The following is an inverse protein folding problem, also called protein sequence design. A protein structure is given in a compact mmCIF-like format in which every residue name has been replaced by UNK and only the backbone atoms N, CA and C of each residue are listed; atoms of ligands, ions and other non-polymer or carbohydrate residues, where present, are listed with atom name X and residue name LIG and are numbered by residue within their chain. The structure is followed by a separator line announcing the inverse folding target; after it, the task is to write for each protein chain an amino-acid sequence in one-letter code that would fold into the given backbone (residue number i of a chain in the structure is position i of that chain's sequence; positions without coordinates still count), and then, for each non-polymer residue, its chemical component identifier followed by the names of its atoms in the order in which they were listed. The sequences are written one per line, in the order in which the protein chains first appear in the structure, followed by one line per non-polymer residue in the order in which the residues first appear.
data_IF_280022825182
#
_entry.id   IF_280022825182
#
_cell.length_a   1.000
_cell.length_b   1.000
_cell.length_c   1.000
_cell.angle_alpha   90.00
_cell.angle_beta   90.00
_cell.angle_gamma   90.00
#
_symmetry.space_group_name_H-M   'P 1'
#
loop_
_entity.id
_entity.type
_entity.pdbx_description
1 polymer ?
#
# COMPACT_ATOMS: atom_id res chain seq x y z
N UNK A 1 -23.52 24.17 8.23
CA UNK A 1 -22.85 24.31 6.36
C UNK A 1 -22.88 22.62 6.35
N UNK A 2 -22.85 22.22 5.36
CA UNK A 2 -22.56 20.91 5.21
C UNK A 2 -20.42 20.60 5.22
N UNK A 3 -20.16 19.50 5.79
CA UNK A 3 -18.94 19.21 5.75
C UNK A 3 -18.16 18.76 4.46
N UNK A 4 -16.75 19.75 4.27
CA UNK A 4 -16.32 19.61 2.99
C UNK A 4 -14.93 19.82 3.23
N UNK A 5 -14.52 19.21 1.82
CA UNK A 5 -12.89 19.08 1.40
C UNK A 5 -12.41 20.75 1.21
N UNK A 6 -11.26 20.54 1.96
CA UNK A 6 -10.20 22.15 1.75
C UNK A 6 -8.76 21.53 0.81
N UNK A 7 -8.68 22.16 -0.10
CA UNK A 7 -7.49 21.67 -0.81
C UNK A 7 -6.57 22.41 -1.99
N UNK A 8 -5.70 23.26 -1.00
CA UNK A 8 -4.64 25.28 -1.59
C UNK A 8 -3.98 24.29 -2.65
N UNK A 9 -3.41 25.98 -3.39
CA UNK A 9 -2.75 24.90 -4.42
C UNK A 9 -1.33 24.80 -3.54
N UNK A 10 -0.54 24.02 -4.05
CA UNK A 10 0.28 23.59 -4.03
C UNK A 10 0.45 22.33 -2.25
N UNK A 11 -0.39 22.09 -2.26
CA UNK A 11 -0.49 20.96 -0.42
C UNK A 11 -0.79 20.12 -1.26
N UNK A 12 -0.25 19.10 -0.25
CA UNK A 12 -0.35 17.83 -0.37
C UNK A 12 -1.03 16.85 -0.01
N UNK A 13 -2.26 16.72 -0.28
CA UNK A 13 -3.33 16.33 -0.24
C UNK A 13 -4.28 16.63 0.23
N UNK A 14 -5.49 17.02 1.06
CA UNK A 14 -6.46 17.64 1.46
C UNK A 14 -7.02 17.10 2.89
N UNK A 15 -7.96 17.73 3.19
CA UNK A 15 -7.77 17.66 4.79
C UNK A 15 -9.49 18.05 4.77
N UNK A 16 -10.55 17.38 5.66
CA UNK A 16 -12.47 17.61 6.13
C UNK A 16 -11.98 18.57 6.69
N UNK A 17 -13.03 19.99 6.80
CA UNK A 17 -13.70 20.41 7.73
C UNK A 17 -15.25 20.62 7.76
N UNK A 18 -15.62 20.53 9.44
CA UNK A 18 -17.12 20.11 9.79
C UNK A 18 -17.85 21.56 9.78
N UNK A 19 -19.26 21.18 9.79
CA UNK A 19 -20.09 22.28 9.50
C UNK A 19 -19.94 23.60 10.15
N UNK A 20 -18.66 23.38 11.12
CA UNK A 20 -18.43 24.97 11.82
C UNK A 20 -17.51 25.43 10.96
N UNK A 21 -16.33 24.43 10.15
CA UNK A 21 -15.76 25.09 9.85
C UNK A 21 -13.96 24.46 11.03
N UNK A 22 -14.24 23.69 11.74
CA UNK A 22 -13.18 23.14 12.00
C UNK A 22 -12.34 21.60 11.31
N UNK A 23 -11.46 21.57 11.53
CA UNK A 23 -10.74 20.40 11.04
C UNK A 23 -11.24 19.27 11.68
N UNK A 24 -11.18 18.34 10.67
CA UNK A 24 -12.61 17.14 11.28
C UNK A 24 -11.51 15.88 10.56
N UNK A 25 -11.69 14.25 10.47
CA UNK A 25 -11.64 13.64 10.11
C UNK A 25 -12.69 12.34 9.41
N UNK A 26 -12.73 12.18 8.18
CA UNK A 26 -14.15 11.45 7.38
C UNK A 26 -14.52 10.71 8.71
N UNK A 27 -13.56 9.70 9.39
CA UNK A 27 -14.34 8.87 10.31
C UNK A 27 -15.51 9.29 11.37
N UNK A 28 -15.09 10.52 11.93
CA UNK A 28 -15.65 11.42 12.84
C UNK A 28 -16.91 11.94 12.29
N UNK A 29 -16.73 11.93 11.07
CA UNK A 29 -18.30 13.46 10.24
C UNK A 29 -19.13 12.25 9.79
N UNK A 30 -18.83 10.64 9.28
CA UNK A 30 -19.81 9.93 9.25
C UNK A 30 -20.51 9.29 10.42
N UNK A 31 -20.45 9.22 11.28
CA UNK A 31 -21.58 9.51 12.79
C UNK A 31 -22.23 9.94 12.81
N UNK A 32 -22.36 11.22 12.59
CA UNK A 32 -23.85 11.79 12.59
C UNK A 32 -24.16 12.82 11.47
N UNK A 33 -23.85 12.16 9.94
CA UNK A 33 -24.25 12.99 8.61
C UNK A 33 -25.85 11.75 8.59
N UNK A 34 -26.37 12.70 7.77
CA UNK A 34 -27.35 12.15 7.32
C UNK A 34 -27.48 11.30 5.70
N UNK A 35 -26.11 11.81 5.28
CA UNK A 35 -25.93 10.76 3.59
C UNK A 35 -23.75 10.19 3.88
N UNK A 36 -24.12 9.59 4.96
CA UNK A 36 -22.49 9.27 5.46
C UNK A 36 -21.97 8.63 4.38
N UNK A 37 -22.57 7.66 2.87
CA UNK A 37 -22.16 7.05 2.16
C UNK A 37 -21.44 7.96 0.65
N UNK A 38 -22.47 9.24 0.64
CA UNK A 38 -21.81 9.88 0.01
C UNK A 38 -20.62 10.90 0.61
N UNK A 39 -20.31 11.31 1.71
CA UNK A 39 -18.83 11.70 2.18
C UNK A 39 -17.60 10.69 1.78
N UNK A 40 -17.94 9.03 2.36
CA UNK A 40 -17.16 8.29 1.59
C UNK A 40 -17.04 8.11 0.46
N UNK A 41 -17.54 8.34 -0.45
CA UNK A 41 -17.67 8.39 -2.40
C UNK A 41 -16.45 9.85 -2.59
N UNK A 42 -16.99 10.96 -1.90
CA UNK A 42 -16.53 12.37 -1.89
C UNK A 42 -15.10 12.29 -1.24
N UNK A 43 -14.66 11.69 -0.24
CA UNK A 43 -13.02 11.67 -0.26
C UNK A 43 -12.31 10.70 -1.06
N UNK A 44 -12.87 9.52 -1.90
CA UNK A 44 -12.44 8.90 -2.51
C UNK A 44 -12.05 9.35 -3.51
N UNK A 45 -12.98 10.53 -4.63
CA UNK A 45 -12.72 11.04 -5.70
C UNK A 45 -11.56 12.44 -5.05
N UNK A 46 -11.60 12.69 -4.09
CA UNK A 46 -11.19 13.62 -3.67
C UNK A 46 -9.35 13.06 -3.58
N UNK A 47 -9.32 11.81 -3.39
CA UNK A 47 -8.02 10.89 -3.31
C UNK A 47 -7.66 11.06 -4.78
N UNK A 48 -8.36 10.64 -5.54
CA UNK A 48 -8.01 10.39 -6.82
C UNK A 48 -7.69 11.20 -7.24
N UNK A 49 -8.15 13.05 -7.36
CA UNK A 49 -7.48 13.91 -7.75
C UNK A 49 -6.18 14.54 -7.25
N UNK A 50 -5.99 14.33 -5.82
CA UNK A 50 -4.40 14.71 -5.30
C UNK A 50 -3.60 13.59 -5.44
N UNK A 51 -3.94 12.32 -6.05
CA UNK A 51 -2.88 11.45 -6.31
C UNK A 51 -2.57 11.96 -7.99
N UNK A 52 -3.30 12.62 -8.73
CA UNK A 52 -2.98 13.23 -10.33
C UNK A 52 -1.83 14.07 -9.58
N UNK A 53 -2.32 15.33 -8.89
CA UNK A 53 -1.09 16.56 -8.26
C UNK A 53 -0.11 15.96 -7.68
N UNK A 54 -0.18 14.87 -6.85
CA UNK A 54 0.89 14.30 -6.61
C UNK A 54 1.86 13.34 -7.57
N UNK A 55 1.11 12.69 -8.39
CA UNK A 55 2.23 12.56 -9.21
C UNK A 55 2.69 13.21 -10.61
N UNK A 56 1.61 14.64 -10.24
CA UNK A 56 2.80 15.60 -11.24
C UNK A 56 3.67 16.39 -10.79
N UNK A 57 3.85 16.06 -9.55
CA UNK A 57 4.78 16.92 -8.78
C UNK A 57 6.25 16.14 -8.24
N UNK A 58 5.96 14.69 -8.27
CA UNK A 58 6.58 13.71 -7.16
C UNK A 58 7.18 12.53 -8.44
N UNK A 59 6.63 12.55 -9.70
CA UNK A 59 6.71 11.30 -10.29
C UNK A 59 8.00 10.43 -10.87
N UNK A 60 8.81 11.57 -11.17
CA UNK A 60 10.09 11.25 -11.44
C UNK A 60 10.82 10.67 -10.26
N UNK A 61 10.38 10.92 -9.20
CA UNK A 61 11.34 10.38 -8.04
C UNK A 61 10.26 8.81 -7.27
N UNK A 62 9.09 9.34 -7.44
CA UNK A 62 8.39 8.02 -7.20
C UNK A 62 8.44 6.65 -8.42
N UNK A 63 9.08 7.12 -9.64
CA UNK A 63 9.36 6.22 -10.53
C UNK A 63 10.66 5.81 -10.55
N UNK A 64 11.20 6.48 -10.00
CA UNK A 64 12.69 5.79 -9.44
C UNK A 64 13.85 6.80 -10.65
N UNK A 65 13.11 7.32 -11.72
CA UNK A 65 14.02 7.91 -12.43
C UNK A 65 14.96 9.14 -12.12
N UNK A 66 14.47 9.42 -11.33
CA UNK A 66 15.97 10.78 -9.95
C UNK A 66 15.75 10.24 -8.42
N UNK A 67 17.43 10.19 -8.13
CA UNK A 67 16.87 10.96 -6.39
C UNK A 67 16.38 12.46 -5.82
N UNK A 68 15.68 11.90 -4.78
CA UNK A 68 15.28 13.70 -4.50
C UNK A 68 16.35 14.72 -4.13
N UNK A 69 15.86 15.78 -4.27
CA UNK A 69 17.04 16.51 -3.67
C UNK A 69 16.40 16.87 -1.43
N UNK A 70 17.15 17.57 -0.84
CA UNK A 70 17.39 17.58 0.40
C UNK A 70 15.94 17.73 0.93
N UNK A 71 15.15 19.17 -0.27
CA UNK A 71 14.05 19.69 0.28
C UNK A 71 12.63 18.84 0.05
N UNK A 72 12.76 17.88 -1.15
CA UNK A 72 12.24 16.85 -1.37
C UNK A 72 12.01 15.92 -0.78
N UNK A 73 13.44 15.73 0.24
CA UNK A 73 13.16 14.61 0.89
C UNK A 73 11.62 14.36 2.00
N UNK A 74 11.90 16.05 2.78
CA UNK A 74 10.52 16.64 3.17
C UNK A 74 9.45 16.12 3.26
N UNK A 75 9.04 16.54 1.57
CA UNK A 75 8.01 16.63 0.96
C UNK A 75 7.41 15.47 0.88
N UNK A 76 8.35 14.42 0.81
CA UNK A 76 7.80 12.95 0.52
C UNK A 76 7.99 12.20 1.91
N UNK A 77 8.25 12.97 3.35
CA UNK A 77 7.65 12.31 4.47
C UNK A 77 6.11 13.09 4.40
N UNK A 78 6.32 14.22 4.06
CA UNK A 78 4.39 15.33 4.44
C UNK A 78 3.66 14.24 3.71
N UNK A 79 4.32 13.54 2.37
CA UNK A 79 3.03 12.96 1.02
C UNK A 79 3.03 11.83 1.27
N UNK A 80 3.79 10.70 2.26
CA UNK A 80 3.58 9.49 2.67
C UNK A 80 2.20 9.78 3.82
N UNK A 81 2.74 10.05 4.93
CA UNK A 81 1.84 10.41 5.81
C UNK A 81 0.77 10.70 5.61
N UNK A 82 0.65 12.24 4.83
CA UNK A 82 -0.71 12.50 4.44
C UNK A 82 -1.80 11.01 3.72
N UNK A 83 -1.05 10.57 2.64
CA UNK A 83 -1.87 9.57 2.03
C UNK A 83 -2.16 8.11 3.12
N UNK A 84 -1.26 7.89 4.02
CA UNK A 84 -1.54 7.10 4.90
C UNK A 84 -2.77 7.16 5.69
N UNK A 85 -2.56 8.80 5.70
CA UNK A 85 -4.10 9.17 6.47
C UNK A 85 -4.99 9.13 5.94
N UNK A 86 -5.16 9.73 4.84
CA UNK A 86 -6.48 9.59 4.00
C UNK A 86 -7.14 8.27 3.69
N UNK A 87 -5.79 7.22 2.94
CA UNK A 87 -6.23 5.59 2.99
C UNK A 87 -6.80 5.11 4.61
N UNK A 88 -6.34 5.33 5.61
CA UNK A 88 -6.89 4.93 6.92
C UNK A 88 -8.04 5.25 7.13
N UNK A 89 -8.30 6.85 6.90
CA UNK A 89 -9.76 7.85 7.13
C UNK A 89 -11.04 6.95 6.29
N UNK A 90 -10.27 6.55 4.70
CA UNK A 90 -11.15 6.10 4.33
C UNK A 90 -11.69 4.37 4.45
N UNK A 91 -10.74 3.67 4.67
CA UNK A 91 -11.17 2.65 5.75
C UNK A 91 -11.99 2.18 6.74
N UNK A 92 -11.62 3.17 7.39
CA UNK A 92 -12.50 3.56 8.93
C UNK A 92 -13.86 4.08 8.67
N UNK A 93 -13.97 4.79 7.93
CA UNK A 93 -15.21 5.29 7.54
C UNK A 93 -16.05 4.55 6.56
N UNK A 94 -15.86 3.94 5.21
CA UNK A 94 -16.22 2.83 4.65
C UNK A 94 -16.93 1.82 5.63
N UNK A 95 -15.91 1.02 6.43
CA UNK A 95 -16.11 0.14 7.03
C UNK A 95 -17.18 0.63 8.36
N UNK A 96 -17.38 1.72 8.71
CA UNK A 96 -18.21 2.09 9.60
C UNK A 96 -19.37 2.09 9.02
N UNK A 97 -19.85 2.57 7.45
CA UNK A 97 -21.01 2.80 7.16
C UNK A 97 -21.12 1.56 6.27
N UNK A 98 -20.69 0.67 6.87
CA UNK A 98 -21.04 -0.47 5.83
C UNK A 98 -20.59 -0.72 4.42
N UNK A 99 -19.72 0.05 3.71
CA UNK A 99 -19.49 0.17 2.50
C UNK A 99 -18.34 -0.71 2.10
N UNK A 100 -18.39 -1.93 1.71
CA UNK A 100 -17.59 -2.50 0.56
C UNK A 100 -16.77 -1.65 -0.30
N UNK A 101 -15.48 -1.89 -0.61
CA UNK A 101 -14.47 -1.01 -1.34
C UNK A 101 -14.67 -2.42 -2.94
N UNK A 102 -15.56 -1.62 -3.58
CA UNK A 102 -15.91 -1.62 -5.23
C UNK A 102 -14.15 -1.31 -5.77
N UNK A 103 -13.90 -2.18 -7.10
CA UNK A 103 -12.98 -2.39 -7.83
C UNK A 103 -12.13 -0.59 -7.68
N UNK A 104 -13.03 0.50 -8.25
CA UNK A 104 -12.80 1.28 -8.06
C UNK A 104 -11.90 2.11 -6.85
N UNK A 105 -12.31 2.12 -5.70
CA UNK A 105 -12.06 2.04 -4.72
C UNK A 105 -10.77 0.97 -4.56
N UNK A 106 -10.31 -0.01 -4.79
CA UNK A 106 -9.54 -0.92 -4.71
C UNK A 106 -8.18 -0.05 -5.99
N UNK A 107 -8.22 -0.14 -6.86
CA UNK A 107 -7.91 0.68 -7.76
C UNK A 107 -7.00 2.21 -7.27
N UNK A 108 -7.45 3.27 -6.53
CA UNK A 108 -7.70 4.84 -6.22
C UNK A 108 -6.22 4.00 -5.06
N UNK A 109 -7.10 3.41 -3.99
CA UNK A 109 -6.52 2.76 -2.60
C UNK A 109 -5.15 2.61 -3.01
N UNK A 110 -4.87 0.64 -4.16
CA UNK A 110 -3.55 0.61 -4.56
C UNK A 110 -3.17 1.70 -5.14
N UNK A 111 -2.94 2.82 -5.71
CA UNK A 111 -2.72 3.39 -6.83
C UNK A 111 -1.70 4.52 -5.22
N UNK A 112 -2.97 5.14 -4.64
CA UNK A 112 -2.62 5.60 -3.03
C UNK A 112 -1.29 4.91 -2.37
N UNK A 113 -1.43 3.82 -1.93
CA UNK A 113 -0.44 3.07 -1.16
C UNK A 113 0.96 2.85 -2.14
N UNK A 114 0.85 2.58 -3.24
CA UNK A 114 1.97 2.54 -4.07
C UNK A 114 2.70 3.36 -3.94
N UNK A 115 2.30 5.10 -4.08
CA UNK A 115 2.64 6.31 -3.64
C UNK A 115 3.31 6.04 -2.40
N UNK A 116 2.45 6.08 -1.79
CA UNK A 116 2.94 6.05 0.35
C UNK A 116 4.70 5.09 0.20
N UNK A 117 4.03 4.16 -0.23
CA UNK A 117 5.23 3.00 -0.17
C UNK A 117 6.89 3.36 -0.96
N UNK A 118 6.42 3.80 -1.93
CA UNK A 118 7.77 4.23 -2.55
C UNK A 118 8.28 5.83 -2.27
N UNK A 119 7.41 6.66 -1.69
CA UNK A 119 7.98 7.93 -1.32
C UNK A 119 8.83 7.66 0.64
N UNK A 120 8.29 6.59 1.07
CA UNK A 120 8.68 6.00 2.19
C UNK A 120 10.57 5.70 2.01
N UNK A 121 11.21 5.20 0.54
CA UNK A 121 12.06 3.95 0.05
C UNK A 121 13.43 5.21 0.24
N UNK A 122 13.48 6.37 -0.76
CA UNK A 122 14.86 7.19 -0.75
C UNK A 122 14.65 7.93 0.99
N UNK A 123 13.67 8.02 1.52
CA UNK A 123 13.58 8.46 3.25
C UNK A 123 14.50 7.42 4.15
N UNK A 124 13.88 6.14 3.65
CA UNK A 124 14.78 4.91 4.74
C UNK A 124 14.17 4.74 5.25
N UNK A 125 12.63 5.36 5.17
CA UNK A 125 11.03 4.95 6.31
C UNK A 125 10.06 3.25 5.86
N UNK A 126 11.02 2.66 4.81
CA UNK A 126 10.32 1.55 4.40
C UNK A 126 10.00 0.45 5.60
N UNK A 127 11.38 0.20 5.73
CA UNK A 127 11.78 -0.90 6.87
C UNK A 127 12.46 -2.16 6.15
N UNK A 128 13.00 -2.99 6.85
CA UNK A 128 13.75 -4.18 5.97
C UNK A 128 12.54 -4.91 5.42
N UNK A 129 12.90 -5.48 4.14
CA UNK A 129 11.75 -6.84 3.62
C UNK A 129 11.91 -8.06 4.19
N UNK A 130 11.22 -8.94 4.25
CA UNK A 130 10.95 -9.95 4.38
C UNK A 130 12.21 -10.73 3.83
N UNK A 131 13.11 -11.53 4.88
CA UNK A 131 14.42 -12.31 4.61
C UNK A 131 15.74 -11.19 4.12
N UNK A 132 15.62 -10.09 4.41
CA UNK A 132 16.53 -9.30 4.38
C UNK A 132 18.13 -9.89 5.08
N UNK A 133 19.08 -9.51 4.15
CA UNK A 133 20.46 -9.72 4.67
C UNK A 133 20.44 -11.75 4.61
N UNK A 134 19.52 -12.18 4.29
CA UNK A 134 19.34 -13.73 4.41
C UNK A 134 19.31 -14.12 3.25
N UNK A 135 19.52 -13.66 2.02
CA UNK A 135 19.15 -13.88 0.31
C UNK A 135 21.13 -13.84 -0.26
N UNK A 136 20.81 -14.47 -1.46
CA UNK A 136 22.01 -14.00 -2.17
C UNK A 136 21.79 -13.06 -2.70
N UNK A 137 22.96 -12.37 -3.35
CA UNK A 137 22.86 -11.27 -4.51
C UNK A 137 22.52 -11.82 -5.96
N UNK A 138 22.21 -11.61 -6.67
CA UNK A 138 21.74 -12.27 -7.83
C UNK A 138 22.85 -11.94 -8.72
N UNK A 139 23.65 -12.59 -9.10
CA UNK A 139 24.41 -12.37 -10.23
C UNK A 139 23.69 -11.64 -11.54
N UNK A 140 25.08 -11.22 -12.72
CA UNK A 140 24.32 -10.62 -13.51
C UNK A 140 24.09 -11.69 -14.76
N UNK A 141 22.94 -11.63 -15.56
CA UNK A 141 22.04 -12.80 -16.46
C UNK A 141 20.92 -13.47 -16.00
N UNK A 142 21.14 -14.70 -16.73
CA UNK A 142 19.98 -15.19 -16.43
C UNK A 142 20.10 -16.68 -15.04
N UNK A 143 19.47 -16.48 -13.82
CA UNK A 143 19.51 -17.39 -13.25
C UNK A 143 18.36 -18.46 -13.23
N UNK A 144 18.76 -20.28 -13.23
CA UNK A 144 17.76 -21.38 -13.88
C UNK A 144 17.50 -21.25 -12.01
N UNK A 145 16.34 -21.55 -12.08
CA UNK A 145 16.02 -22.33 -10.92
C UNK A 145 14.32 -22.42 -10.63
N UNK A 146 13.43 -22.52 -9.33
CA UNK A 146 12.53 -22.46 -9.45
C UNK A 146 11.70 -21.29 -8.35
N UNK A 147 10.69 -20.47 -8.46
CA UNK A 147 10.21 -19.43 -7.90
C UNK A 147 9.38 -20.19 -6.72
N UNK A 148 9.23 -20.02 -5.38
CA UNK A 148 8.24 -20.34 -4.65
C UNK A 148 7.91 -18.95 -3.80
N UNK A 149 6.79 -18.61 -3.11
CA UNK A 149 6.38 -17.90 -2.07
C UNK A 149 6.91 -18.05 -0.78
N UNK A 150 7.56 -18.08 -0.02
CA UNK A 150 8.10 -18.59 1.51
C UNK A 150 8.02 -17.49 2.30
N UNK A 151 7.09 -18.03 3.43
CA UNK A 151 6.73 -17.30 4.26
C UNK A 151 7.29 -17.12 5.49
N UNK A 152 7.75 -16.01 6.30
CA UNK A 152 9.54 -15.54 7.25
C UNK A 152 9.17 -17.23 8.10
N UNK A 153 8.23 -17.26 8.70
CA UNK A 153 7.58 -18.06 10.02
C UNK A 153 6.20 -18.55 9.45
N UNK A 154 5.92 -20.04 9.00
CA UNK A 154 4.52 -20.21 8.92
C UNK A 154 3.07 -19.86 10.18
N UNK A 155 4.07 -20.02 11.39
CA UNK A 155 3.59 -20.06 13.01
C UNK A 155 3.18 -18.52 13.26
N UNK A 156 3.63 -17.54 12.36
CA UNK A 156 3.83 -15.73 12.81
C UNK A 156 3.74 -15.41 11.53
N UNK A 157 2.41 -15.38 10.79
CA UNK A 157 1.80 -14.86 9.53
C UNK A 157 2.21 -13.45 8.86
N UNK A 158 1.86 -12.57 10.51
CA UNK A 158 2.31 -11.85 10.47
C UNK A 158 3.92 -10.61 10.34
N UNK A 159 4.74 -11.69 9.87
CA UNK A 159 6.13 -11.47 9.46
C UNK A 159 6.47 -11.85 8.00
N UNK A 160 5.13 -12.00 7.54
CA UNK A 160 5.05 -11.93 5.79
C UNK A 160 5.84 -12.81 5.05
N UNK A 161 6.01 -12.69 4.29
CA UNK A 161 6.44 -13.74 3.18
C UNK A 161 7.19 -12.75 1.80
N UNK A 162 8.44 -13.99 0.76
CA UNK A 162 8.48 -13.08 -0.32
C UNK A 162 8.72 -13.91 -1.40
N UNK A 163 8.34 -13.95 -2.62
CA UNK A 163 8.92 -14.79 -3.48
C UNK A 163 10.01 -14.76 -3.52
N UNK A 164 10.57 -16.02 -3.70
CA UNK A 164 12.35 -16.38 -3.55
C UNK A 164 12.41 -17.33 -4.89
N UNK A 165 13.58 -17.22 -5.65
CA UNK A 165 13.97 -17.88 -6.35
C UNK A 165 15.35 -19.02 -5.74
N UNK A 166 14.91 -20.26 -6.16
CA UNK A 166 15.56 -21.38 -5.85
C UNK A 166 16.29 -21.90 -6.53
N UNK A 167 18.04 -21.54 -6.64
CA UNK A 167 19.06 -22.19 -7.84
C UNK A 167 18.95 -23.52 -7.95
N UNK A 168 19.43 -24.21 -8.92
CA UNK A 168 19.65 -25.25 -8.81
C UNK A 168 20.96 -25.76 -7.81
N UNK A 169 21.49 -25.01 -7.47
CA UNK A 169 22.96 -25.05 -6.42
C UNK A 169 23.16 -24.86 -4.77
N UNK A 170 21.43 -24.66 -5.01
CA UNK A 170 20.92 -24.52 -3.84
C UNK A 170 20.59 -22.66 -3.23
N UNK A 171 21.60 -21.70 -3.81
CA UNK A 171 21.46 -20.23 -3.56
C UNK A 171 19.63 -20.08 -3.99
N UNK A 172 19.41 -18.75 -2.90
CA UNK A 172 18.24 -18.05 -2.58
C UNK A 172 18.37 -16.85 -3.19
N UNK A 173 17.60 -16.29 -4.18
CA UNK A 173 17.84 -15.11 -4.56
C UNK A 173 16.00 -14.49 -4.21
N UNK A 174 16.38 -13.25 -4.07
CA UNK A 174 14.90 -12.30 -4.29
C UNK A 174 13.96 -12.58 -5.72
N UNK A 175 13.21 -12.75 -5.36
CA UNK A 175 12.06 -12.96 -6.68
C UNK A 175 11.15 -11.69 -6.67
N UNK A 176 10.29 -11.89 -7.70
CA UNK A 176 9.10 -10.58 -7.52
C UNK A 176 7.77 -10.98 -7.74
N UNK A 177 7.07 -10.86 -7.90
CA UNK A 177 5.21 -11.09 -8.14
C UNK A 177 5.49 -10.82 -9.97
N UNK A 178 5.90 -9.70 -10.27
CA UNK A 178 6.22 -9.39 -11.62
C UNK A 178 6.71 -10.50 -12.28
N UNK A 179 8.17 -10.88 -12.56
CA UNK A 179 8.96 -11.81 -12.76
C UNK A 179 7.79 -13.02 -12.68
N UNK A 180 7.52 -13.62 -12.13
CA UNK A 180 6.49 -14.70 -11.93
C UNK A 180 5.66 -14.84 -12.53
N UNK A 181 5.20 -13.38 -12.93
CA UNK A 181 3.58 -13.89 -13.64
C UNK A 181 3.86 -13.15 -15.30
N UNK A 182 4.61 -12.38 -15.76
CA UNK A 182 5.88 -11.89 -17.06
C UNK A 182 6.88 -12.54 -17.55
N UNK A 183 7.76 -12.60 -16.39
CA UNK A 183 9.01 -13.40 -17.22
C UNK A 183 9.25 -14.81 -16.94
N UNK A 184 8.42 -15.44 -15.57
CA UNK A 184 9.10 -16.74 -15.78
C UNK A 184 8.02 -17.76 -16.87
N UNK A 185 9.12 -18.54 -17.55
CA UNK A 185 8.42 -19.07 -18.20
C UNK A 185 7.92 -20.88 -17.53
N UNK A 186 6.59 -21.43 -17.56
CA UNK A 186 5.85 -22.35 -17.10
C UNK A 186 5.13 -22.44 -15.73
N UNK A 187 5.30 -21.21 -15.33
CA UNK A 187 4.46 -20.27 -14.31
C UNK A 187 2.69 -20.34 -14.31
N UNK A 188 1.77 -20.95 -13.27
CA UNK A 188 0.49 -21.34 -13.59
C UNK A 188 0.08 -19.46 -12.53
N UNK A 189 0.14 -18.90 -13.55
CA UNK A 189 -0.31 -16.94 -12.89
C UNK A 189 -1.53 -17.39 -11.86
N UNK A 190 -2.50 -17.92 -12.39
CA UNK A 190 -3.41 -17.94 -11.31
C UNK A 190 -3.16 -18.82 -9.74
N UNK A 191 -2.32 -19.21 -9.83
CA UNK A 191 -1.74 -20.34 -8.83
C UNK A 191 -0.55 -19.29 -7.95
N UNK A 192 -0.17 -18.58 -8.63
CA UNK A 192 0.72 -17.52 -8.39
C UNK A 192 0.05 -16.54 -7.45
N UNK A 193 -1.38 -16.18 -8.27
CA UNK A 193 -1.83 -14.60 -7.74
C UNK A 193 -2.70 -15.24 -6.69
N UNK A 194 -2.64 -16.53 -6.83
CA UNK A 194 -3.66 -17.16 -5.28
C UNK A 194 -2.72 -17.23 -3.74
N UNK A 195 -1.06 -17.97 -3.99
CA UNK A 195 -0.37 -17.92 -2.93
C UNK A 195 -0.08 -16.64 -2.38
N UNK A 196 0.00 -15.40 -3.50
CA UNK A 196 0.56 -14.31 -2.73
C UNK A 196 -0.72 -13.50 -2.13
N UNK A 197 -1.86 -13.73 -2.92
CA UNK A 197 -2.92 -13.28 -1.75
C UNK A 197 -3.31 -13.93 -0.39
N UNK A 198 -2.96 -15.25 -0.58
CA UNK A 198 -3.39 -16.34 0.70
C UNK A 198 -2.24 -15.59 1.42
N UNK A 199 -0.76 -15.31 1.44
CA UNK A 199 0.24 -15.02 2.23
C UNK A 199 -0.45 -13.32 3.36
N UNK A 200 -0.88 -12.91 1.83
CA UNK A 200 -1.46 -11.06 2.28
C UNK A 200 -2.40 -11.19 2.98
N UNK A 201 -3.65 -12.04 2.92
CA UNK A 201 -4.44 -12.46 3.60
C UNK A 201 -4.11 -12.95 5.45
N UNK A 202 -3.25 -13.55 5.40
CA UNK A 202 -2.55 -14.03 6.37
C UNK A 202 -1.85 -12.63 7.44
N UNK A 203 -1.03 -12.12 6.76
CA UNK A 203 -0.46 -11.35 7.48
C UNK A 203 -1.60 -10.24 7.85
N UNK A 204 -2.66 -9.96 7.17
CA UNK A 204 -3.72 -8.85 7.77
C UNK A 204 -4.24 -9.18 8.92
N UNK A 205 -4.92 -10.54 8.89
CA UNK A 205 -5.31 -11.21 9.47
C UNK A 205 -4.57 -11.09 10.69
N UNK A 206 -3.11 -11.55 10.59
CA UNK A 206 -2.12 -11.71 11.77
C UNK A 206 -1.93 -10.47 12.32
N UNK A 207 -1.95 -9.47 11.82
CA UNK A 207 -1.61 -7.87 12.32
C UNK A 207 -2.31 -7.30 13.62
N UNK A 208 -3.53 -8.10 14.14
CA UNK A 208 -4.41 -8.01 15.42
C UNK A 208 -3.63 -8.96 16.30
N UNK A 209 -2.63 -9.84 16.00
CA UNK A 209 -2.50 -10.99 17.10
C UNK A 209 -1.24 -10.05 18.13
N UNK A 210 -1.31 -10.06 19.43
CA UNK A 210 -1.27 -9.48 20.69
C UNK A 210 0.82 -9.62 20.94
N UNK A 211 0.82 -10.74 19.99
CA UNK A 211 2.50 -11.21 19.86
C UNK A 211 3.35 -10.04 18.43
N UNK A 212 2.49 -9.37 17.91
CA UNK A 212 2.67 -9.55 16.64
C UNK A 212 3.24 -7.74 17.14
N UNK A 213 5.12 -7.93 16.50
CA UNK A 213 5.45 -6.41 16.49
C UNK A 213 5.14 -5.30 15.32
N UNK A 214 4.61 -4.16 15.66
CA UNK A 214 4.08 -3.75 15.00
C UNK A 214 4.91 -2.74 13.73
N UNK A 215 5.86 -3.05 14.28
CA UNK A 215 7.34 -2.80 12.55
C UNK A 215 7.30 -3.98 11.75
N UNK A 216 7.53 -4.90 12.53
CA UNK A 216 7.66 -6.13 11.45
C UNK A 216 5.90 -6.40 10.82
N UNK A 217 5.03 -6.29 11.18
CA UNK A 217 4.12 -6.12 10.62
C UNK A 217 3.48 -5.03 9.32
N UNK A 218 4.32 -3.49 9.80
CA UNK A 218 3.65 -2.60 8.88
C UNK A 218 5.10 -2.81 7.62
N UNK A 219 6.19 -3.49 7.81
CA UNK A 219 7.24 -4.23 7.20
C UNK A 219 6.74 -5.18 6.20
N UNK A 220 6.04 -6.17 6.52
CA UNK A 220 5.79 -7.17 6.05
C UNK A 220 4.35 -6.81 4.97
N UNK A 221 3.28 -6.47 5.56
CA UNK A 221 2.42 -5.71 4.74
C UNK A 221 2.88 -4.95 3.56
N UNK A 222 3.88 -4.01 3.86
CA UNK A 222 4.15 -3.26 2.81
C UNK A 222 4.95 -3.32 1.20
N UNK A 223 6.02 -4.58 1.96
CA UNK A 223 6.86 -5.36 0.95
C UNK A 223 5.69 -6.26 0.10
N UNK A 224 4.71 -7.35 0.80
CA UNK A 224 3.50 -8.06 0.16
C UNK A 224 2.71 -7.16 -0.73
N UNK A 225 2.11 -5.88 -0.53
CA UNK A 225 1.65 -5.08 -0.70
C UNK A 225 2.20 -4.42 -1.89
N UNK A 226 3.27 -4.03 -1.78
CA UNK A 226 4.53 -3.57 -3.21
C UNK A 226 4.46 -4.43 -4.25
N UNK A 227 4.30 -5.57 -3.61
CA UNK A 227 5.04 -6.77 -5.10
C UNK A 227 3.46 -7.07 -5.20
N UNK A 228 2.31 -7.04 -4.88
CA UNK A 228 1.32 -7.31 -5.39
C UNK A 228 0.83 -5.92 -6.44
N UNK A 229 0.81 -4.51 -5.66
CA UNK A 229 0.68 -3.71 -6.47
C UNK A 229 1.58 -3.79 -7.94
N UNK A 230 2.56 -3.74 -7.50
CA UNK A 230 3.81 -3.54 -8.96
C UNK A 230 3.55 -4.35 -10.07
N UNK A 231 2.75 -5.83 -9.59
CA UNK A 231 2.40 -6.55 -10.41
C UNK A 231 1.35 -6.41 -11.31
N UNK A 232 0.15 -5.55 -10.98
CA UNK A 232 -0.64 -4.73 -11.20
C UNK A 232 -0.94 -3.56 -11.97
N UNK A 233 -0.12 -2.76 -11.88
CA UNK A 233 -0.11 -1.19 -12.81
C UNK A 233 -0.76 -1.35 -14.40
N UNK A 234 -1.32 -1.05 -14.76
CA UNK A 234 -1.53 -0.76 -15.88
C UNK A 234 -0.11 -1.23 -16.99
N UNK A 235 0.85 -0.16 -16.91
CA UNK A 235 1.99 -0.68 -17.65
C UNK A 235 3.47 -0.02 -16.85
N UNK A 236 4.70 -0.10 -17.29
CA UNK A 236 5.74 0.29 -16.67
C UNK A 236 5.80 1.65 -16.52
N UNK A 237 5.15 2.75 -16.55
CA UNK A 237 5.32 4.45 -16.81
C UNK A 237 4.12 4.37 -15.80
N UNK A 238 3.43 3.58 -15.53
CA UNK A 238 2.12 4.09 -14.78
C UNK A 238 2.36 3.44 -13.72
N UNK A 239 1.35 4.21 -12.50
CA UNK A 239 1.62 3.73 -11.53
C UNK A 239 -0.12 3.21 -10.84
N UNK A 240 -0.67 3.54 -11.75
CA UNK A 240 -2.17 3.23 -11.84
C UNK A 240 -2.48 1.81 -11.88
N UNK A 241 -3.00 1.25 -10.72
CA UNK A 241 -3.46 -0.05 -10.54
C UNK A 241 -4.59 -0.28 -11.45
N UNK A 242 -4.98 -1.86 -11.78
CA UNK A 242 -5.51 -2.34 -12.67
C UNK A 242 -6.15 -3.63 -11.59
N UNK A 243 -7.41 -3.62 -11.83
CA UNK A 243 -7.55 -4.78 -11.34
C UNK A 243 -8.54 -5.59 -12.52
N UNK A 244 -7.88 -6.76 -12.84
CA UNK A 244 -8.31 -7.86 -13.51
C UNK A 244 -9.78 -8.18 -13.76
N UNK A 245 -10.09 -7.82 -14.93
CA UNK A 245 -12.32 -8.67 -14.11
C UNK A 245 -11.83 -10.09 -13.90
N UNK A 246 -12.96 -10.50 -13.13
CA UNK A 246 -12.93 -11.98 -12.56
C UNK A 246 -12.32 -11.65 -11.27
N UNK A 247 -11.39 -10.79 -10.66
CA UNK A 247 -10.39 -10.45 -9.49
C UNK A 247 -11.38 -9.25 -8.77
N UNK A 248 -12.21 -9.13 -8.46
CA UNK A 248 -12.95 -7.80 -8.10
C UNK A 248 -13.21 -7.97 -6.85
N UNK A 249 -12.70 -9.19 -5.84
CA UNK A 249 -12.52 -9.56 -4.57
C UNK A 249 -11.10 -9.06 -4.45
N UNK A 250 -10.37 -8.63 -5.19
CA UNK A 250 -9.13 -8.35 -4.85
C UNK A 250 -9.60 -6.81 -4.30
N UNK A 251 -10.17 -5.92 -4.85
CA UNK A 251 -10.23 -4.61 -4.40
C UNK A 251 -10.11 -4.36 -2.56
N UNK A 252 -10.95 -5.10 -2.13
CA UNK A 252 -11.19 -5.07 -0.66
C UNK A 252 -9.78 -5.77 -0.05
N UNK A 253 -9.57 -6.49 -0.27
CA UNK A 253 -8.06 -7.19 0.03
C UNK A 253 -7.14 -5.59 -0.17
N UNK A 254 -6.92 -4.98 -1.37
CA UNK A 254 -5.88 -4.09 -1.24
C UNK A 254 -6.74 -2.88 0.05
N UNK A 255 -7.54 -2.69 0.37
CA UNK A 255 -7.67 -1.45 0.90
C UNK A 255 -7.35 -1.97 2.55
N UNK A 256 -7.25 -3.23 2.59
CA UNK A 256 -7.56 -4.32 3.88
C UNK A 256 -6.26 -3.95 4.33
N UNK A 257 -5.42 -4.66 3.19
CA UNK A 257 -3.85 -4.84 3.30
C UNK A 257 -3.38 -2.78 3.91
N UNK A 258 -3.56 -2.11 2.99
CA UNK A 258 -3.16 -1.02 2.90
C UNK A 258 -3.20 -0.47 4.52
N UNK A 259 -4.83 -0.22 4.71
CA UNK A 259 -5.50 0.35 6.19
C UNK A 259 -4.53 -0.56 7.01
N UNK A 260 -4.24 -1.95 7.10
CA UNK A 260 -3.88 -2.37 8.52
C UNK A 260 -2.04 -2.10 8.50
N UNK A 261 -1.76 -2.09 7.27
CA UNK A 261 -0.34 -1.30 6.98
C UNK A 261 -0.08 0.00 7.94
N UNK A 262 -0.85 1.33 7.87
CA UNK A 262 -0.86 2.31 8.26
C UNK A 262 -1.10 2.28 9.63
N UNK A 263 -2.67 1.46 10.22
CA UNK A 263 -2.69 1.07 11.64
C UNK A 263 -1.21 0.53 12.76
N UNK A 264 -0.61 -0.22 11.37
CA UNK A 264 0.37 -0.76 12.44
C UNK A 264 1.55 0.26 12.15
N UNK A 265 2.26 1.20 11.51
CA UNK A 265 2.43 2.57 11.01
C UNK A 265 2.63 2.99 12.61
N UNK A 266 1.27 3.44 11.91
CA UNK A 266 0.60 4.58 13.40
C UNK A 266 1.11 4.21 15.06
N UNK A 267 1.67 3.14 15.37
CA UNK A 267 2.00 2.45 16.59
C UNK A 267 3.97 3.07 17.07
N UNK A 268 4.08 3.52 15.81
CA UNK A 268 5.38 4.11 15.80
C UNK A 268 5.99 5.21 15.47
N UNK A 269 5.49 5.01 13.90
CA UNK A 269 5.26 6.78 13.62
C UNK A 269 4.47 7.95 14.20
N UNK A 270 4.87 8.89 14.82
CA UNK A 270 4.52 9.79 15.53
C UNK A 270 3.48 10.98 14.44
N UNK A 271 4.24 10.68 13.61
CA UNK A 271 3.52 11.50 12.15
C UNK A 271 1.97 11.05 12.00
N UNK A 272 1.84 9.77 12.04
CA UNK A 272 0.15 9.34 12.10
C UNK A 272 -0.42 9.29 13.09
N UNK A 273 -0.13 9.53 13.82
CA UNK A 273 -0.91 9.69 15.42
C UNK A 273 -2.10 10.92 15.36
N UNK A 274 -2.81 10.23 15.50
CA UNK A 274 -3.95 11.41 15.20
C UNK A 274 -3.90 12.64 16.35
N UNK A 275 -3.91 13.99 15.39
CA UNK A 275 -3.18 14.80 16.86
C UNK A 275 -5.27 14.97 17.58
N UNK A 276 -5.30 15.02 18.38
CA UNK A 276 -6.60 14.97 19.57
C UNK A 276 -7.59 16.81 18.81
#
# INVERSE_FOLDING_TARGET
MRPRIIQSDGQIGFYWVDPDGAAARLPELVVGDEEPHRLVATHLEALDDALIIAAGRFGEILGGGRTPEAAERDDLVVLHRVIDLLISDYARAAGAVGVTPDVRAGQIVGTAALFSIRARQPVGLLGPAPFAGELDEPPLGVVSGYGEMVQVDPAQPWRGGRWILRAENGQRYPLTLTTMLFDSSGVNKDATRREHREVLRACISGASNPEADPFAVACALDWLLYDWLMAHREDEDSAAIVIPRGQESDAAMIVDAAAASVAARARFDPGLIPVP
#
